data_IF_297391723220
#
_entry.id   IF_297391723220
#
_cell.length_a   1.000
_cell.length_b   1.000
_cell.length_c   1.000
_cell.angle_alpha   90.00
_cell.angle_beta   90.00
_cell.angle_gamma   90.00
#
_symmetry.space_group_name_H-M   'P 1'
#
loop_
_entity.id
_entity.type
_entity.pdbx_description
1 polymer ?
#
# COMPACT_ATOMS: atom_id res chain seq x y z
N UNK A 1 -8.54 14.97 -11.92
CA UNK A 1 -9.22 15.27 -10.87
C UNK A 1 -10.55 15.44 -11.05
N UNK A 2 -10.98 15.79 -12.14
CA UNK A 2 -12.75 16.21 -12.84
C UNK A 2 -13.74 15.22 -11.95
N UNK A 3 -13.16 14.04 -11.83
CA UNK A 3 -14.39 13.04 -11.41
C UNK A 3 -14.44 13.57 -9.86
N UNK A 4 -13.98 14.42 -9.08
CA UNK A 4 -14.01 14.82 -7.88
C UNK A 4 -15.21 16.20 -7.69
N UNK A 5 -15.07 16.76 -8.89
CA UNK A 5 -15.69 18.13 -9.08
C UNK A 5 -17.31 18.23 -8.66
N UNK A 6 -17.72 17.46 -9.45
CA UNK A 6 -19.76 17.40 -8.97
C UNK A 6 -19.44 17.29 -7.77
N UNK A 7 -19.24 16.27 -7.08
CA UNK A 7 -19.47 16.19 -5.44
C UNK A 7 -18.83 17.15 -4.60
N UNK A 8 -17.61 18.02 -4.91
CA UNK A 8 -17.10 19.05 -4.25
C UNK A 8 -18.10 20.14 -4.52
N UNK A 9 -18.76 20.70 -5.98
CA UNK A 9 -19.77 21.35 -6.17
C UNK A 9 -20.89 20.98 -5.22
N UNK A 10 -21.43 20.03 -5.35
CA UNK A 10 -22.89 19.48 -4.13
C UNK A 10 -22.36 19.70 -2.68
N UNK A 11 -21.06 19.80 -2.28
CA UNK A 11 -21.03 19.63 -0.76
C UNK A 11 -20.90 21.16 -0.23
N UNK A 12 -21.02 21.70 -1.58
CA UNK A 12 -20.56 23.59 -1.52
C UNK A 12 -21.85 23.96 -1.56
N UNK A 13 -22.79 23.39 -2.41
CA UNK A 13 -23.85 24.17 -2.92
C UNK A 13 -24.74 23.65 -1.25
N UNK A 14 -24.60 22.64 -0.68
CA UNK A 14 -25.55 22.67 0.84
C UNK A 14 -24.68 23.24 1.88
N UNK A 15 -23.91 23.85 1.63
CA UNK A 15 -23.28 24.95 2.88
C UNK A 15 -22.23 23.93 3.91
N UNK A 16 -21.92 22.55 3.49
CA UNK A 16 -21.33 21.84 4.66
C UNK A 16 -19.47 21.67 3.71
N UNK A 17 -19.12 22.79 2.99
CA UNK A 17 -17.68 22.49 2.48
C UNK A 17 -17.63 23.99 2.31
N UNK A 18 -16.78 24.88 2.44
CA UNK A 18 -16.31 26.19 2.47
C UNK A 18 -15.35 26.10 1.15
N UNK A 19 -14.64 25.24 1.05
CA UNK A 19 -13.75 25.24 -0.44
C UNK A 19 -14.26 25.44 -2.06
N UNK A 20 -14.18 26.17 -2.34
CA UNK A 20 -14.85 25.99 -3.86
C UNK A 20 -13.60 25.23 -4.62
N UNK A 21 -12.27 25.48 -4.69
CA UNK A 21 -11.22 25.44 -5.41
C UNK A 21 -11.13 23.51 -5.14
N UNK A 22 -11.62 22.44 -6.26
CA UNK A 22 -11.46 20.91 -5.83
C UNK A 22 -10.09 20.87 -5.86
N UNK A 23 -9.36 21.53 -6.44
CA UNK A 23 -7.54 21.20 -6.57
C UNK A 23 -6.57 21.16 -5.34
N UNK A 24 -7.22 22.40 -4.66
CA UNK A 24 -6.53 22.64 -3.05
C UNK A 24 -7.27 21.75 -1.77
N UNK A 25 -7.82 21.31 -2.52
CA UNK A 25 -8.45 20.83 -0.77
C UNK A 25 -8.21 19.39 -0.34
N UNK A 26 -7.75 19.61 1.04
CA UNK A 26 -6.45 18.55 1.43
C UNK A 26 -7.99 17.33 1.99
N UNK A 27 -7.51 16.24 2.26
CA UNK A 27 -7.86 14.91 2.91
C UNK A 27 -8.07 15.57 4.24
N UNK A 28 -7.47 16.45 5.14
CA UNK A 28 -7.61 16.62 6.43
C UNK A 28 -8.97 17.56 6.48
N UNK A 29 -8.91 18.63 5.16
CA UNK A 29 -10.28 19.57 5.41
C UNK A 29 -11.10 18.56 5.05
N UNK A 30 -11.87 17.51 4.19
CA UNK A 30 -12.88 17.02 4.27
C UNK A 30 -13.24 15.98 5.21
N UNK A 31 -12.17 15.47 6.21
CA UNK A 31 -12.61 14.64 7.35
C UNK A 31 -12.97 16.20 8.39
N UNK A 32 -12.36 17.21 8.45
CA UNK A 32 -13.08 18.31 9.14
C UNK A 32 -14.25 18.31 8.98
N UNK A 33 -14.53 18.83 7.78
CA UNK A 33 -16.09 19.25 7.25
C UNK A 33 -17.36 18.04 7.58
N UNK A 34 -16.64 16.63 7.02
CA UNK A 34 -17.44 15.94 7.40
C UNK A 34 -17.36 15.49 8.99
N UNK A 35 -17.30 16.27 9.88
CA UNK A 35 -17.45 15.38 11.28
C UNK A 35 -17.81 16.79 11.65
N UNK A 36 -17.56 18.01 11.16
CA UNK A 36 -18.48 19.17 11.43
C UNK A 36 -20.14 19.14 11.16
N UNK A 37 -20.19 18.50 9.92
CA UNK A 37 -21.59 18.04 9.56
C UNK A 37 -22.32 17.23 10.20
N UNK A 38 -21.53 16.16 10.86
CA UNK A 38 -21.97 15.37 11.62
C UNK A 38 -22.74 15.80 12.93
N UNK A 39 -22.00 16.87 13.93
CA UNK A 39 -21.92 17.15 14.93
C UNK A 39 -23.44 18.07 14.52
N UNK A 40 -22.99 19.41 13.80
CA UNK A 40 -24.03 20.57 13.61
C UNK A 40 -24.49 20.40 11.69
N UNK A 41 -25.32 19.26 11.64
CA UNK A 41 -25.82 19.44 9.98
C UNK A 41 -26.31 20.77 9.51
N UNK A 42 -26.79 21.49 8.69
CA UNK A 42 -27.52 22.47 8.53
C UNK A 42 -29.11 22.31 8.76
N UNK A 43 -29.63 23.31 9.16
CA UNK A 43 -31.06 23.38 10.05
C UNK A 43 -32.45 23.21 8.79
N UNK A 44 -31.97 23.27 7.23
CA UNK A 44 -32.42 23.59 6.09
C UNK A 44 -32.58 22.54 5.81
N UNK A 45 -31.47 21.59 5.98
CA UNK A 45 -31.22 20.25 5.22
C UNK A 45 -32.20 18.41 5.26
N UNK A 46 -33.02 17.84 5.11
CA UNK A 46 -34.15 16.99 5.36
C UNK A 46 -33.19 15.96 5.93
N UNK A 47 -33.23 15.41 6.54
CA UNK A 47 -32.37 14.15 7.53
C UNK A 47 -32.36 13.06 6.26
N UNK A 48 -33.56 12.80 5.48
CA UNK A 48 -33.21 12.08 4.40
C UNK A 48 -32.39 12.08 3.33
N UNK A 49 -31.27 13.48 3.55
CA UNK A 49 -30.71 14.10 3.00
C UNK A 49 -28.96 13.85 3.16
N UNK A 50 -29.14 13.26 4.62
CA UNK A 50 -28.10 13.25 5.22
C UNK A 50 -27.12 12.21 5.25
N UNK A 51 -27.89 11.01 4.58
CA UNK A 51 -27.35 9.67 4.00
C UNK A 51 -26.24 10.07 2.21
N UNK A 52 -26.91 10.62 1.63
CA UNK A 52 -26.57 11.40 0.14
C UNK A 52 -25.06 12.11 0.75
N UNK A 53 -25.75 13.52 1.72
CA UNK A 53 -24.02 14.04 1.99
C UNK A 53 -22.82 13.05 2.62
N UNK A 54 -23.28 12.24 3.32
CA UNK A 54 -22.55 11.47 4.00
C UNK A 54 -21.78 10.60 2.32
N UNK A 55 -22.92 10.33 1.77
CA UNK A 55 -22.06 9.52 0.41
C UNK A 55 -20.95 10.17 -0.60
N UNK A 56 -21.38 11.62 -0.38
CA UNK A 56 -20.46 12.42 -1.03
C UNK A 56 -19.29 12.69 -0.34
N UNK A 57 -18.99 12.77 1.27
CA UNK A 57 -17.69 12.93 1.50
C UNK A 57 -16.90 11.66 1.43
N UNK A 58 -17.70 10.66 1.25
CA UNK A 58 -17.24 8.77 1.17
C UNK A 58 -16.37 8.62 0.22
N UNK A 59 -17.22 9.15 -1.20
CA UNK A 59 -16.38 9.21 -2.24
C UNK A 59 -15.49 9.87 -2.38
N UNK A 60 -15.47 11.16 -2.13
CA UNK A 60 -14.20 12.28 -2.17
C UNK A 60 -12.89 11.62 -1.21
N UNK A 61 -13.13 11.30 0.06
CA UNK A 61 -12.03 10.46 0.83
C UNK A 61 -11.46 9.21 0.04
N UNK A 62 -12.28 8.39 -0.62
CA UNK A 62 -12.13 7.34 -1.26
C UNK A 62 -11.31 7.20 -2.65
N UNK A 63 -11.20 8.22 -3.26
CA UNK A 63 -10.70 9.05 -4.28
C UNK A 63 -9.57 9.48 -3.99
N UNK A 64 -9.36 10.64 -3.12
CA UNK A 64 -8.17 11.42 -2.20
C UNK A 64 -7.36 9.92 -1.93
N UNK A 65 -7.52 9.10 -1.38
CA UNK A 65 -6.98 7.65 -0.88
C UNK A 65 -6.30 7.17 -1.84
N UNK A 66 -7.15 6.41 -2.96
CA UNK A 66 -6.88 5.90 -4.44
C UNK A 66 -5.76 6.82 -4.91
N UNK A 67 -5.77 8.01 -5.31
CA UNK A 67 -4.58 8.72 -5.73
C UNK A 67 -3.36 8.87 -4.70
N UNK A 68 -3.50 8.91 -3.43
CA UNK A 68 -2.42 8.77 -2.39
C UNK A 68 -1.54 7.04 -2.49
N UNK A 69 -2.65 6.42 -2.92
CA UNK A 69 -1.57 5.44 -3.08
C UNK A 69 -1.07 4.78 -4.21
N UNK A 70 -1.41 5.22 -5.85
CA UNK A 70 -1.30 5.37 -6.57
C UNK A 70 0.32 6.40 -6.99
N UNK A 71 0.67 7.69 -6.02
CA UNK A 71 1.62 8.26 -6.13
C UNK A 71 2.20 8.00 -5.34
N UNK A 72 2.05 7.35 -3.64
CA UNK A 72 2.96 6.54 -3.14
C UNK A 72 3.37 5.28 -2.67
N UNK A 73 2.72 4.14 -3.44
CA UNK A 73 2.92 2.97 -3.27
C UNK A 73 2.79 1.89 -4.81
N UNK A 74 2.15 2.89 -5.70
CA UNK A 74 1.91 2.30 -6.93
C UNK A 74 0.70 2.20 -7.71
N UNK A 75 0.75 1.46 -8.49
CA UNK A 75 -0.56 1.30 -9.64
C UNK A 75 -0.86 -0.33 -8.47
N UNK A 76 -0.35 -1.12 -8.31
CA UNK A 76 -1.39 -2.49 -7.50
C UNK A 76 -2.22 -2.07 -6.34
N UNK A 77 -1.45 -1.32 -5.24
CA UNK A 77 -2.69 -0.78 -4.20
C UNK A 77 -3.57 -0.16 -4.57
N UNK A 78 -3.62 1.14 -5.09
CA UNK A 78 -4.67 1.70 -5.82
C UNK A 78 -5.36 1.25 -6.67
N UNK A 79 -4.74 -0.11 -7.61
CA UNK A 79 -6.03 -0.45 -8.50
C UNK A 79 -7.12 -1.50 -7.58
N UNK A 80 -6.20 -2.35 -6.57
CA UNK A 80 -6.40 -3.69 -5.67
C UNK A 80 -7.82 -2.68 -4.65
N UNK A 81 -7.36 -1.82 -3.97
CA UNK A 81 -8.63 -0.55 -3.66
C UNK A 81 -9.71 -0.25 -4.10
N UNK A 82 -9.63 0.38 -5.74
CA UNK A 82 -10.47 1.04 -6.60
C UNK A 82 -11.23 -0.29 -6.81
N UNK A 83 -11.13 -1.33 -7.56
CA UNK A 83 -11.74 -2.68 -7.74
C UNK A 83 -12.41 -2.93 -6.28
N UNK A 84 -12.05 -2.99 -5.26
CA UNK A 84 -12.91 -3.64 -3.87
C UNK A 84 -14.11 -2.12 -4.21
N UNK A 85 -13.82 -1.13 -3.99
CA UNK A 85 -15.09 0.14 -3.96
C UNK A 85 -15.67 -0.12 -4.41
N UNK A 86 -15.40 -1.08 -5.81
CA UNK A 86 -16.51 -0.78 -7.25
C UNK A 86 -17.11 -1.93 -7.21
N UNK A 87 -17.12 -2.58 -6.01
CA UNK A 87 -17.76 -4.11 -6.17
C UNK A 87 -19.32 -4.04 -5.01
N UNK A 88 -19.11 -2.73 -3.65
CA UNK A 88 -20.42 -2.99 -3.26
C UNK A 88 -20.38 -1.20 -1.90
N UNK A 89 -21.43 -1.41 -1.70
CA UNK A 89 -21.30 0.12 -0.85
C UNK A 89 -21.60 1.62 -1.77
N UNK A 90 -21.59 2.44 -0.97
CA UNK A 90 -22.15 3.97 -1.92
C UNK A 90 -21.20 4.17 -2.83
N UNK A 91 -19.75 4.03 -2.67
CA UNK A 91 -18.60 4.18 -3.62
C UNK A 91 -18.87 3.56 -5.09
N UNK A 92 -19.62 1.89 -4.67
CA UNK A 92 -19.91 1.80 -6.09
C UNK A 92 -20.96 2.33 -6.43
N UNK A 93 -22.27 2.63 -6.22
CA UNK A 93 -23.56 3.00 -6.19
C UNK A 93 -22.79 4.64 -7.09
N UNK A 94 -22.30 4.99 -6.78
CA UNK A 94 -21.95 6.66 -7.36
C UNK A 94 -20.78 6.64 -8.52
N UNK A 95 -20.35 5.34 -8.44
CA UNK A 95 -18.95 5.19 -9.09
C UNK A 95 -18.94 4.52 -10.43
N UNK A 96 -19.72 3.07 -10.11
CA UNK A 96 -19.49 2.01 -11.30
C UNK A 96 -19.90 2.44 -12.77
N UNK A 97 -20.63 3.23 -12.95
CA UNK A 97 -21.34 3.87 -14.43
C UNK A 97 -20.51 5.50 -14.54
N UNK A 98 -19.19 5.79 -13.81
CA UNK A 98 -18.27 6.75 -14.20
C UNK A 98 -17.54 6.71 -15.27
N UNK A 99 -18.00 6.97 -16.55
CA UNK A 99 -16.91 6.73 -17.46
C UNK A 99 -14.57 6.50 -17.57
N UNK A 100 -14.92 8.09 -16.34
CA UNK A 100 -13.38 8.40 -15.96
C UNK A 100 -12.93 7.07 -14.79
N UNK A 101 -13.49 6.80 -14.25
CA UNK A 101 -13.05 5.88 -12.85
C UNK A 101 -12.82 4.85 -13.91
N UNK A 102 -13.93 4.01 -14.70
CA UNK A 102 -13.67 2.50 -15.65
C UNK A 102 -12.56 2.78 -16.54
N UNK A 103 -11.98 3.77 -17.22
CA UNK A 103 -10.91 3.92 -17.72
C UNK A 103 -10.04 4.01 -17.13
N UNK A 104 -9.76 4.83 -15.97
CA UNK A 104 -8.14 4.41 -14.78
C UNK A 104 -8.19 3.39 -14.31
N UNK A 105 -9.20 2.29 -14.29
CA UNK A 105 -9.19 1.09 -13.76
C UNK A 105 -8.77 -0.12 -14.69
N UNK A 106 -9.18 0.12 -16.16
CA UNK A 106 -8.62 -0.47 -16.77
C UNK A 106 -7.14 -0.35 -17.72
N UNK A 107 -6.96 1.11 -17.40
CA UNK A 107 -5.25 1.31 -17.20
C UNK A 107 -4.54 0.66 -16.39
N UNK A 108 -5.10 1.14 -15.24
CA UNK A 108 -4.42 0.24 -14.27
C UNK A 108 -3.36 -1.07 -14.16
N UNK A 109 -5.09 -2.09 -15.10
CA UNK A 109 -5.03 -3.42 -15.30
C UNK A 109 -4.43 -3.43 -16.17
N UNK A 110 -4.01 -3.11 -17.31
CA UNK A 110 -3.26 -3.15 -18.61
C UNK A 110 -1.95 -2.49 -17.74
N UNK A 111 -1.59 -1.77 -16.72
CA UNK A 111 -0.37 -1.59 -16.80
C UNK A 111 0.22 -2.95 -15.64
N UNK A 112 -0.54 -3.52 -15.21
CA UNK A 112 -0.67 -4.22 -14.35
C UNK A 112 -0.01 -5.87 -14.76
N UNK A 113 -0.72 -5.93 -15.92
CA UNK A 113 -0.57 -7.39 -16.97
C UNK A 113 0.74 -7.39 -17.68
N UNK A 114 1.37 -5.82 -17.51
CA UNK A 114 2.94 -5.92 -18.24
C UNK A 114 4.02 -5.67 -17.11
N UNK A 115 3.36 -6.63 -15.77
CA UNK A 115 4.65 -6.15 -14.85
C UNK A 115 4.57 -4.88 -14.25
N UNK A 116 3.58 -4.13 -14.35
CA UNK A 116 3.47 -3.04 -13.56
C UNK A 116 5.42 -2.56 -12.90
N UNK A 117 6.15 -1.78 -13.78
CA UNK A 117 7.37 -1.70 -13.79
C UNK A 117 7.55 -0.26 -13.01
N UNK A 118 8.10 0.11 -12.03
CA UNK A 118 7.87 0.98 -11.46
C UNK A 118 9.21 1.69 -10.62
N UNK A 119 9.51 2.77 -10.85
CA UNK A 119 11.19 3.66 -10.43
C UNK A 119 11.30 3.23 -9.59
N UNK A 120 10.46 3.27 -8.27
CA UNK A 120 10.86 2.51 -6.81
C UNK A 120 11.56 0.69 -7.09
N UNK A 121 10.33 0.12 -7.76
CA UNK A 121 11.26 -1.35 -8.47
C UNK A 121 12.43 -1.29 -8.64
N UNK A 122 12.23 -0.43 -9.54
CA UNK A 122 14.19 -0.39 -10.33
C UNK A 122 15.15 -0.49 -9.10
N UNK A 123 14.60 0.76 -8.73
CA UNK A 123 15.64 1.51 -7.98
C UNK A 123 16.43 0.24 -6.70
N UNK A 124 14.97 -0.51 -5.90
CA UNK A 124 15.22 -1.28 -5.23
C UNK A 124 16.06 -2.80 -5.86
N UNK A 125 15.56 -2.93 -6.85
CA UNK A 125 16.45 -4.52 -7.48
C UNK A 125 18.06 -3.68 -7.75
N UNK A 126 18.55 -2.39 -7.96
CA UNK A 126 19.24 -1.87 -8.05
C UNK A 126 20.54 -1.92 -6.78
N UNK A 127 19.55 -1.62 -6.18
CA UNK A 127 20.04 -1.79 -4.54
C UNK A 127 20.62 -3.13 -4.31
N UNK A 128 19.67 -4.02 -4.26
CA UNK A 128 19.87 -5.38 -3.93
C UNK A 128 21.29 -5.76 -5.25
N UNK A 129 21.25 -5.68 -6.02
CA UNK A 129 21.98 -6.44 -6.97
C UNK A 129 23.72 -5.57 -6.68
N UNK A 130 23.57 -4.64 -6.28
CA UNK A 130 24.79 -3.65 -5.13
C UNK A 130 25.30 -4.33 -4.08
N UNK A 131 24.64 -4.82 -3.67
CA UNK A 131 24.60 -5.38 -2.04
C UNK A 131 25.29 -6.57 -2.48
N UNK A 132 24.33 -7.90 -3.16
CA UNK A 132 25.18 -9.01 -3.26
C UNK A 132 26.66 -9.07 -4.53
N UNK A 133 26.77 -8.21 -4.92
CA UNK A 133 27.68 -7.63 -5.96
C UNK A 133 29.05 -8.25 -4.72
N UNK A 134 29.06 -6.98 -3.60
CA UNK A 134 30.21 -6.92 -2.47
C UNK A 134 30.04 -7.55 -1.63
N UNK A 135 28.76 -8.64 -1.31
CA UNK A 135 28.73 -9.30 -0.10
C UNK A 135 28.33 -10.58 -0.98
N UNK A 136 29.13 -11.85 -0.08
CA UNK A 136 29.06 -13.19 -0.50
C UNK A 136 27.16 -13.38 -0.34
N UNK A 137 26.42 -13.51 -1.77
CA UNK A 137 24.94 -14.46 -1.33
C UNK A 137 24.60 -15.50 -0.66
N UNK A 138 25.80 -16.53 -0.16
CA UNK A 138 25.59 -17.37 0.67
C UNK A 138 25.77 -17.17 2.20
N UNK A 139 26.53 -15.76 2.58
CA UNK A 139 26.47 -15.89 3.96
C UNK A 139 25.80 -14.57 4.30
N UNK A 140 25.32 -13.72 3.20
CA UNK A 140 24.64 -12.18 3.54
C UNK A 140 23.17 -12.54 3.67
N UNK A 141 22.37 -11.74 4.35
CA UNK A 141 20.81 -12.16 4.58
C UNK A 141 20.21 -10.25 4.26
N UNK A 142 19.36 -10.37 3.51
CA UNK A 142 17.90 -9.35 3.43
C UNK A 142 16.69 -9.72 3.47
N UNK A 143 16.08 -8.23 3.88
CA UNK A 143 14.74 -8.57 4.62
C UNK A 143 14.53 -7.58 3.71
N UNK A 144 13.16 -7.10 3.10
CA UNK A 144 12.34 -6.51 2.13
C UNK A 144 11.17 -5.97 2.59
N UNK A 145 10.61 -4.90 3.03
CA UNK A 145 9.71 -4.57 4.27
C UNK A 145 8.43 -3.85 2.88
N UNK A 146 7.15 -4.27 2.78
CA UNK A 146 6.13 -3.66 1.88
C UNK A 146 4.96 -3.43 2.73
N UNK A 147 4.20 -2.41 2.49
CA UNK A 147 2.60 -2.43 3.19
C UNK A 147 1.84 -3.03 2.86
N UNK A 148 2.23 -4.08 1.31
CA UNK A 148 0.92 -4.44 0.27
C UNK A 148 1.20 -5.85 0.24
N UNK A 149 0.17 -7.02 0.09
CA UNK A 149 0.77 -8.12 -0.23
C UNK A 149 0.72 -8.12 -1.64
N UNK A 150 -0.28 -7.39 -1.91
CA UNK A 150 0.10 -7.19 -3.61
C UNK A 150 1.30 -6.69 -4.37
N UNK A 151 2.43 -6.11 -3.59
CA UNK A 151 3.76 -5.24 -3.67
C UNK A 151 4.40 -6.59 -3.76
N UNK A 152 4.42 -7.59 -2.64
CA UNK A 152 5.05 -8.04 -2.03
C UNK A 152 4.95 -9.32 -2.83
N UNK A 153 3.84 -9.43 -3.96
CA UNK A 153 4.10 -10.74 -5.40
C UNK A 153 4.91 -10.10 -6.11
N UNK A 154 4.59 -8.51 -6.37
CA UNK A 154 5.57 -8.00 -7.37
C UNK A 154 6.69 -8.07 -7.81
N UNK A 155 7.46 -7.77 -6.12
CA UNK A 155 8.68 -7.82 -5.82
C UNK A 155 9.00 -9.63 -5.96
N UNK A 156 8.30 -10.60 -5.79
CA UNK A 156 8.62 -12.11 -5.43
C UNK A 156 8.79 -12.28 -7.07
N UNK A 157 8.08 -11.73 -7.77
CA UNK A 157 7.98 -11.50 -9.29
C UNK A 157 9.47 -11.50 -9.96
N UNK A 158 9.68 -10.09 -10.00
CA UNK A 158 10.99 -9.35 -9.92
C UNK A 158 11.70 -10.14 -9.70
N UNK A 159 11.77 -10.34 -8.91
CA UNK A 159 13.16 -11.23 -7.98
C UNK A 159 13.91 -12.62 -8.24
N UNK A 160 12.78 -13.25 -9.73
CA UNK A 160 12.59 -14.49 -9.66
C UNK A 160 13.66 -14.70 -11.41
N UNK A 161 13.55 -13.28 -11.59
CA UNK A 161 14.66 -13.33 -12.65
C UNK A 161 15.88 -12.98 -12.73
N UNK A 162 16.63 -12.82 -11.38
CA UNK A 162 17.56 -12.12 -11.06
C UNK A 162 19.09 -13.41 -10.96
N UNK A 163 18.18 -14.63 -11.19
CA UNK A 163 18.88 -15.70 -11.16
C UNK A 163 20.01 -16.35 -9.94
N UNK A 164 20.46 -17.09 -9.59
CA UNK A 164 21.07 -17.89 -8.84
C UNK A 164 21.22 -17.21 -7.51
N UNK A 165 22.09 -16.18 -7.58
CA UNK A 165 22.63 -15.18 -6.56
C UNK A 165 21.32 -15.18 -5.39
N UNK A 166 20.12 -14.61 -5.81
CA UNK A 166 18.90 -14.01 -4.95
C UNK A 166 17.85 -15.18 -5.05
N UNK A 167 18.20 -15.78 -3.79
CA UNK A 167 16.88 -17.03 -3.13
C UNK A 167 15.78 -16.19 -2.28
N UNK A 168 14.90 -15.66 -2.79
CA UNK A 168 13.52 -15.08 -2.29
C UNK A 168 12.54 -16.09 -1.77
N UNK A 169 12.10 -15.59 -0.77
CA UNK A 169 10.79 -16.12 -0.20
C UNK A 169 9.64 -15.02 0.58
N UNK A 170 8.17 -14.88 0.29
CA UNK A 170 7.07 -13.95 0.82
C UNK A 170 7.04 -14.72 2.68
N UNK A 171 7.07 -13.52 2.91
CA UNK A 171 6.63 -13.45 4.31
C UNK A 171 5.22 -12.36 4.62
N UNK A 172 4.70 -13.11 4.63
CA UNK A 172 2.60 -12.41 4.68
C UNK A 172 2.06 -12.81 6.33
N UNK A 173 1.58 -11.87 6.77
CA UNK A 173 0.54 -11.87 8.19
C UNK A 173 -0.46 -13.08 7.65
N UNK A 174 -0.70 -13.51 8.77
CA UNK A 174 -2.14 -14.85 8.75
C UNK A 174 -3.02 -14.28 8.63
N UNK A 175 -3.64 -13.21 8.57
CA UNK A 175 -4.97 -12.57 7.51
C UNK A 175 -5.33 -13.44 6.61
N UNK A 176 -6.72 -14.02 6.91
CA UNK A 176 -7.79 -15.00 5.97
C UNK A 176 -8.79 -13.77 4.92
N UNK A 177 -8.02 -12.89 4.75
CA UNK A 177 -8.84 -11.26 4.08
C UNK A 177 -9.05 -11.89 2.45
N UNK A 178 -10.34 -11.25 2.60
CA UNK A 178 -10.82 -11.75 1.03
C UNK A 178 -10.11 -11.82 -0.58
N UNK A 179 -9.19 -10.87 -0.45
CA UNK A 179 -8.51 -10.55 -1.33
C UNK A 179 -7.47 -11.36 -1.44
N UNK A 180 -6.38 -11.93 -0.65
CA UNK A 180 -5.39 -12.60 -0.58
C UNK A 180 -5.07 -13.88 0.76
N UNK A 181 -4.99 -14.58 0.51
CA UNK A 181 -4.79 -15.53 1.79
C UNK A 181 -3.31 -15.79 2.12
N UNK A 182 -3.36 -15.39 4.04
CA UNK A 182 -2.19 -15.36 4.63
C UNK A 182 -1.01 -16.52 4.93
N UNK A 183 -0.23 -16.50 5.28
CA UNK A 183 0.39 -17.72 5.51
C UNK A 183 0.29 -17.93 7.09
N UNK A 184 0.02 -19.36 7.19
CA UNK A 184 -0.04 -20.08 8.95
C UNK A 184 0.83 -19.96 9.14
N UNK A 185 1.26 -19.90 10.31
CA UNK A 185 2.04 -19.93 11.76
C UNK A 185 3.27 -20.25 11.07
N UNK A 186 2.71 -22.50 11.03
CA UNK A 186 4.17 -22.89 10.92
C UNK A 186 4.10 -23.27 9.84
N UNK A 187 3.97 -22.45 8.20
CA UNK A 187 4.35 -21.92 7.30
C UNK A 187 5.41 -20.64 7.22
N UNK A 188 5.27 -19.97 8.27
CA UNK A 188 5.93 -18.86 8.48
C UNK A 188 7.09 -18.89 9.28
N UNK A 189 7.07 -20.43 10.58
CA UNK A 189 8.14 -20.64 11.08
C UNK A 189 8.78 -21.31 10.31
N UNK A 190 8.60 -22.18 9.14
CA UNK A 190 9.27 -22.98 8.49
C UNK A 190 10.19 -21.88 7.25
N UNK A 191 9.78 -20.79 7.10
CA UNK A 191 10.18 -19.89 6.19
C UNK A 191 11.28 -19.68 7.09
N UNK A 192 11.48 -18.97 8.20
CA UNK A 192 12.20 -19.06 9.27
C UNK A 192 13.33 -19.81 9.26
N UNK A 193 12.86 -20.76 9.58
CA UNK A 193 14.16 -22.02 9.73
C UNK A 193 14.82 -22.21 8.50
N UNK A 194 14.43 -21.79 6.87
CA UNK A 194 15.14 -21.92 5.58
C UNK A 194 15.79 -20.94 5.39
N UNK A 195 15.58 -19.96 6.29
CA UNK A 195 16.44 -18.40 5.93
C UNK A 195 17.63 -18.61 7.14
N UNK A 196 16.89 -18.85 8.03
CA UNK A 196 18.53 -19.24 9.00
C UNK A 196 19.72 -20.15 8.32
N UNK A 197 18.93 -21.49 8.13
CA UNK A 197 19.66 -22.48 7.10
C UNK A 197 20.20 -21.44 5.92
N UNK A 198 20.27 -20.62 5.49
CA UNK A 198 20.65 -20.39 4.19
C UNK A 198 20.28 -20.71 3.01
N UNK A 199 19.26 -21.77 3.18
CA UNK A 199 18.12 -21.90 1.91
C UNK A 199 17.73 -20.92 1.47
N UNK A 200 17.09 -19.49 2.18
CA UNK A 200 17.22 -18.36 1.20
C UNK A 200 17.81 -17.30 1.33
N UNK A 201 17.89 -16.03 1.44
CA UNK A 201 18.73 -15.00 1.70
C UNK A 201 18.51 -13.58 1.33
N UNK A 202 17.31 -13.60 0.73
CA UNK A 202 16.31 -12.35 0.54
C UNK A 202 14.37 -12.83 1.40
N UNK A 203 14.00 -12.42 2.24
CA UNK A 203 12.65 -12.32 3.11
C UNK A 203 11.99 -11.07 2.24
N UNK A 204 11.07 -11.26 1.33
CA UNK A 204 9.76 -10.03 1.17
C UNK A 204 8.89 -9.89 1.92
N UNK A 205 8.98 -8.61 2.85
CA UNK A 205 7.88 -9.27 4.24
C UNK A 205 6.91 -7.80 3.94
N UNK A 206 5.34 -8.55 4.92
CA UNK A 206 4.71 -7.31 5.09
C UNK A 206 4.76 -6.48 6.60
N UNK A 207 4.37 -5.47 6.77
CA UNK A 207 4.62 -4.58 7.81
C UNK A 207 3.79 -4.93 8.88
N UNK A 208 2.67 -6.02 8.95
CA UNK A 208 2.03 -7.20 9.63
C UNK A 208 2.56 -8.30 9.82
N UNK A 209 3.13 -8.91 9.07
CA UNK A 209 3.98 -10.07 8.91
C UNK A 209 5.57 -9.72 9.75
N UNK A 210 6.26 -8.80 10.13
CA UNK A 210 7.11 -8.40 11.19
C UNK A 210 6.46 -8.92 12.50
N UNK A 211 5.56 -8.15 12.99
CA UNK A 211 5.89 -9.02 14.37
C UNK A 211 5.59 -10.26 14.56
N UNK A 212 6.55 -10.69 15.43
CA UNK A 212 6.91 -12.30 15.10
C UNK A 212 8.65 -12.75 14.16
N UNK A 213 8.84 -11.55 13.82
CA UNK A 213 10.10 -12.25 12.95
C UNK A 213 10.99 -11.87 14.45
N UNK A 214 11.23 -13.14 14.87
CA UNK A 214 12.59 -12.86 16.11
C UNK A 214 13.90 -13.18 14.27
N UNK A 215 14.01 -12.49 13.53
CA UNK A 215 14.38 -12.57 12.80
C UNK A 215 16.53 -12.10 13.61
N UNK A 216 17.08 -13.29 12.88
CA UNK A 216 18.51 -12.75 13.92
C UNK A 216 19.14 -11.29 12.80
N UNK A 217 19.78 -11.03 13.09
CA UNK A 217 20.90 -10.21 12.28
C UNK A 217 20.70 -10.41 10.93
N UNK A 218 20.36 -9.17 10.01
CA UNK A 218 20.72 -9.24 8.48
C UNK A 218 21.21 -7.89 8.32
N UNK A 219 22.49 -7.83 6.81
CA UNK A 219 22.96 -6.60 6.33
C UNK A 219 22.31 -5.98 5.50
N UNK A 220 21.48 -5.99 5.37
CA UNK A 220 20.79 -5.40 4.54
C UNK A 220 19.11 -5.47 4.91
N UNK A 221 18.29 -3.85 5.13
CA UNK A 221 17.01 -3.48 4.88
C UNK A 221 16.59 -2.77 3.93
N UNK A 222 16.06 -3.07 3.40
CA UNK A 222 15.30 -2.26 2.41
C UNK A 222 13.64 -2.21 2.79
N UNK A 223 13.45 -0.93 2.96
CA UNK A 223 12.25 -0.42 3.43
C UNK A 223 11.60 0.10 1.76
N UNK A 224 11.04 -0.93 1.12
CA UNK A 224 10.14 -0.38 0.15
C UNK A 224 9.12 0.65 0.16
N UNK A 225 8.33 0.37 0.71
CA UNK A 225 7.34 1.19 1.38
C UNK A 225 7.79 2.28 2.40
N UNK A 226 7.31 3.97 2.51
CA UNK A 226 7.61 4.78 3.45
C UNK A 226 7.74 4.04 5.02
N UNK A 227 8.04 4.24 5.89
CA UNK A 227 7.38 3.72 7.18
C UNK A 227 6.20 4.41 7.77
N UNK A 228 4.98 4.12 8.01
CA UNK A 228 4.09 4.92 8.44
C UNK A 228 4.66 4.87 10.47
N UNK A 229 4.99 4.28 10.71
CA UNK A 229 5.59 4.14 12.16
C UNK A 229 7.30 4.44 12.55
N UNK A 230 7.68 5.62 13.09
CA UNK A 230 9.10 5.32 13.01
C UNK A 230 9.37 4.78 14.18
N UNK A 231 8.59 4.16 15.08
CA UNK A 231 9.11 2.87 15.78
C UNK A 231 9.13 1.55 15.10
N UNK A 232 8.57 1.36 14.37
CA UNK A 232 8.94 -0.07 13.40
C UNK A 232 10.27 0.28 12.47
N UNK A 233 10.58 1.43 12.37
CA UNK A 233 11.92 2.20 11.25
C UNK A 233 13.21 1.71 12.47
N UNK A 234 12.91 2.13 13.70
CA UNK A 234 13.88 1.78 14.74
C UNK A 234 13.94 0.30 14.93
N UNK A 235 13.16 -0.22 14.90
CA UNK A 235 13.40 -1.61 15.32
C UNK A 235 13.67 -2.00 14.42
N UNK A 236 13.43 -1.98 12.95
CA UNK A 236 13.98 -1.87 11.63
C UNK A 236 15.85 -2.15 11.39
N UNK A 237 15.98 -0.41 12.24
CA UNK A 237 17.30 -0.52 11.97
C UNK A 237 18.55 -1.23 13.09
N UNK A 238 17.88 -1.28 14.35
CA UNK A 238 18.33 -1.96 15.45
C UNK A 238 18.64 -4.00 14.82
N UNK A 239 17.53 -4.40 13.52
CA UNK A 239 17.98 -5.47 13.10
C UNK A 239 19.37 -5.46 12.18
N UNK A 240 20.12 -4.34 12.03
CA UNK A 240 21.46 -4.05 10.57
C UNK A 240 22.28 -3.74 12.03
N UNK A 241 23.55 -3.69 11.67
CA UNK A 241 24.81 -3.13 12.21
C UNK A 241 25.45 -3.62 13.65
N UNK A 242 25.09 -4.92 13.74
CA UNK A 242 26.35 -4.92 15.22
C UNK A 242 27.65 -6.15 15.43
N UNK A 243 27.23 -6.52 14.03
CA UNK A 243 28.75 -7.34 13.62
C UNK A 243 29.76 -6.40 12.47
N UNK A 244 29.11 -5.63 11.58
CA UNK A 244 29.90 -5.34 10.53
C UNK A 244 28.69 -3.43 10.65
N UNK A 245 29.20 -2.58 9.54
CA UNK A 245 28.32 -1.61 8.85
C UNK A 245 27.75 -2.35 8.21
N UNK A 246 26.16 -1.77 9.03
CA UNK A 246 25.00 -1.84 8.13
C UNK A 246 24.54 -1.03 7.33
N UNK A 247 23.66 -1.55 6.47
CA UNK A 247 23.01 0.09 5.44
C UNK A 247 21.57 -0.39 5.65
N UNK A 248 20.63 0.65 5.82
CA UNK A 248 19.40 0.94 5.61
C UNK A 248 19.24 1.97 4.18
#
# INVERSE_FOLDING_TARGET
LEVIRPFVARLCAIGVLQNRDFQTLSPCALLNSRDKFRQAPPLDLPQMKYGEVEGYFGVLITLYHIRKLLSSHGIRPAFEMLEEKLQKGCFARLMSRNEVIWKAKLLMQQSLSHGAPSPKLSKMLEVLIDHFKTRDPQNSRVIIFSNFRGSVRDIMDALTNLGEFVKATEFIGQSSGKALKGQSQKVQQAVLEKFRAGGYNVIVATSIGEEGLDIMEVDLVICFDANISPLRMIQRMGRTGRKHAGRV
#
